data_IF_778218180339
#
_entry.id   IF_778218180339
#
_cell.length_a   1.000
_cell.length_b   1.000
_cell.length_c   1.000
_cell.angle_alpha   90.00
_cell.angle_beta   90.00
_cell.angle_gamma   90.00
#
_symmetry.space_group_name_H-M   'P 1'
#
loop_
_entity.id
_entity.type
_entity.pdbx_description
1 polymer ?
#
# COMPACT_ATOMS: atom_id res chain seq x y z
N UNK A 1 32.35 21.40 -17.55
CA UNK A 1 31.13 20.48 -18.30
C UNK A 1 31.17 19.47 -18.63
N UNK A 2 31.45 18.35 -17.92
CA UNK A 2 31.42 16.86 -18.31
C UNK A 2 30.97 16.37 -19.79
N UNK A 3 31.89 16.28 -20.98
CA UNK A 3 32.12 16.03 -21.80
C UNK A 3 31.50 14.43 -22.03
N UNK A 4 30.22 14.63 -22.59
CA UNK A 4 29.25 13.39 -22.33
C UNK A 4 29.74 11.93 -22.85
N UNK A 5 30.28 11.38 -22.60
CA UNK A 5 30.79 10.35 -21.97
C UNK A 5 30.58 9.92 -21.14
N UNK A 6 29.80 8.67 -21.47
CA UNK A 6 29.40 7.85 -20.54
C UNK A 6 29.98 6.90 -19.60
N UNK A 7 30.59 7.00 -18.55
CA UNK A 7 31.84 6.18 -18.11
C UNK A 7 30.69 5.22 -16.94
N UNK A 8 31.86 4.08 -16.75
CA UNK A 8 31.56 2.93 -15.88
C UNK A 8 30.17 3.62 -14.42
N UNK A 9 31.24 4.50 -13.61
CA UNK A 9 30.67 5.39 -12.29
C UNK A 9 29.35 5.84 -12.59
N UNK A 10 29.64 6.95 -13.88
CA UNK A 10 28.00 7.62 -14.10
C UNK A 10 27.26 6.33 -14.60
N UNK A 11 27.01 5.51 -14.88
CA UNK A 11 26.10 4.23 -15.26
C UNK A 11 25.73 3.50 -13.71
N UNK A 12 26.21 3.31 -13.25
CA UNK A 12 26.31 3.06 -11.99
C UNK A 12 25.55 3.59 -10.88
N UNK A 13 25.82 5.09 -10.81
CA UNK A 13 25.01 5.99 -10.11
C UNK A 13 23.72 6.53 -10.61
N UNK A 14 23.82 6.22 -12.18
CA UNK A 14 22.04 6.11 -12.83
C UNK A 14 21.65 5.16 -12.40
N UNK A 15 22.33 3.97 -12.69
CA UNK A 15 21.10 2.73 -11.78
C UNK A 15 20.90 2.64 -10.55
N UNK A 16 21.85 3.10 -9.64
CA UNK A 16 21.50 3.59 -8.01
C UNK A 16 20.68 4.76 -7.92
N UNK A 17 20.21 5.49 -8.78
CA UNK A 17 19.43 6.77 -8.63
C UNK A 17 17.99 6.04 -9.12
N UNK A 18 17.87 5.47 -10.82
CA UNK A 18 16.53 4.93 -10.89
C UNK A 18 15.93 3.81 -9.96
N UNK A 19 17.03 2.76 -9.46
CA UNK A 19 16.43 2.06 -8.43
C UNK A 19 15.82 3.02 -7.09
N UNK A 20 16.30 3.77 -6.50
CA UNK A 20 15.59 4.81 -5.59
C UNK A 20 14.27 5.10 -6.27
N UNK A 21 14.27 5.92 -7.06
CA UNK A 21 13.12 6.60 -7.76
C UNK A 21 12.40 5.53 -8.36
N UNK A 22 12.25 4.28 -8.63
CA UNK A 22 11.41 3.05 -9.01
C UNK A 22 11.11 2.32 -7.51
N UNK A 23 11.47 2.89 -6.14
CA UNK A 23 11.00 2.62 -4.79
C UNK A 23 11.23 1.06 -4.68
N UNK A 24 12.18 0.75 -5.03
CA UNK A 24 13.00 -0.92 -4.51
C UNK A 24 12.96 -0.83 -3.49
N UNK A 25 13.51 0.09 -2.96
CA UNK A 25 13.55 0.43 -1.44
C UNK A 25 12.69 0.99 0.09
N UNK A 26 11.96 1.43 -0.82
CA UNK A 26 10.58 2.19 0.66
C UNK A 26 10.34 0.47 1.29
N UNK A 27 10.45 0.59 2.52
CA UNK A 27 9.97 -0.29 3.77
C UNK A 27 8.42 -0.20 3.40
N UNK A 28 7.73 -0.97 2.49
CA UNK A 28 6.40 -1.11 1.96
C UNK A 28 5.77 -1.44 3.39
N UNK A 29 4.77 -0.78 3.73
CA UNK A 29 3.46 -0.62 5.25
C UNK A 29 3.17 -2.32 4.80
N UNK A 30 2.89 -2.97 3.62
CA UNK A 30 2.84 -4.30 3.43
C UNK A 30 3.83 -5.14 3.81
N UNK A 31 5.62 -4.81 3.94
CA UNK A 31 6.53 -6.12 4.38
C UNK A 31 6.30 -6.04 5.52
N UNK A 32 5.44 -4.70 6.38
CA UNK A 32 5.90 -4.48 7.71
C UNK A 32 4.53 -5.56 8.23
N UNK A 33 3.17 -5.88 7.19
CA UNK A 33 2.05 -6.21 7.76
C UNK A 33 2.54 -7.53 7.34
N UNK A 34 2.95 -7.97 6.12
CA UNK A 34 2.85 -9.66 5.26
C UNK A 34 4.21 -10.16 5.47
N UNK A 35 4.89 -9.75 5.73
CA UNK A 35 6.59 -10.10 6.02
C UNK A 35 6.70 -10.38 4.35
N UNK A 36 7.46 -11.62 3.86
CA UNK A 36 7.50 -12.11 2.81
C UNK A 36 6.40 -12.45 1.76
N UNK A 37 5.12 -12.77 2.50
CA UNK A 37 3.72 -12.98 1.62
C UNK A 37 3.89 -11.78 0.88
N UNK A 38 4.05 -10.44 1.07
CA UNK A 38 4.23 -9.21 0.47
C UNK A 38 5.08 -9.13 -1.06
N UNK A 39 5.21 -10.49 -1.07
CA UNK A 39 6.64 -10.48 -2.36
C UNK A 39 5.53 -11.17 -3.48
N UNK A 40 4.70 -12.05 -2.70
CA UNK A 40 3.90 -12.46 -3.85
C UNK A 40 2.75 -11.92 -4.17
N UNK A 41 2.39 -10.91 -3.83
CA UNK A 41 0.90 -9.55 -4.12
C UNK A 41 1.49 -9.39 -6.03
N UNK A 42 0.72 -9.11 -6.75
CA UNK A 42 1.08 -8.38 -8.12
C UNK A 42 1.07 -7.02 -7.49
N UNK A 43 2.14 -6.10 -8.63
CA UNK A 43 1.61 -5.09 -8.63
C UNK A 43 0.55 -4.29 -8.41
N UNK A 44 -0.29 -4.59 -9.57
CA UNK A 44 -1.53 -3.94 -9.23
C UNK A 44 -2.36 -4.10 -8.05
N UNK A 45 -2.61 -4.93 -7.47
CA UNK A 45 -3.29 -5.31 -5.96
C UNK A 45 -2.04 -4.71 -5.06
N UNK A 46 -0.83 -4.52 -5.08
CA UNK A 46 -0.35 -4.52 -4.24
C UNK A 46 -0.20 -2.97 -3.62
N UNK A 47 -0.45 -1.53 -5.04
CA UNK A 47 -0.42 -0.56 -5.13
C UNK A 47 -1.60 -0.02 -4.73
N UNK A 48 -3.26 -0.99 -5.22
CA UNK A 48 -4.36 -0.77 -4.50
C UNK A 48 -4.17 -1.11 -2.62
N UNK A 49 -3.41 -1.99 -2.46
CA UNK A 49 -3.80 -2.31 -0.89
C UNK A 49 -2.66 -1.45 0.06
N UNK A 50 -1.59 -0.79 -0.56
CA UNK A 50 -1.11 0.48 0.08
C UNK A 50 -2.04 1.55 -0.13
N UNK A 51 -2.66 1.93 -0.77
CA UNK A 51 -3.53 3.27 -0.75
C UNK A 51 -4.33 3.00 0.42
N UNK A 52 -5.09 2.02 0.31
CA UNK A 52 -6.51 1.05 1.31
C UNK A 52 -5.79 0.93 2.84
N UNK A 53 -4.75 0.78 3.07
CA UNK A 53 -3.93 0.55 4.10
C UNK A 53 -3.58 1.86 4.64
N UNK A 54 -3.33 2.90 3.82
CA UNK A 54 -3.24 4.40 3.92
C UNK A 54 -4.33 4.98 4.81
N UNK A 55 -5.79 4.64 4.09
CA UNK A 55 -6.73 5.53 4.29
C UNK A 55 -7.20 4.80 5.68
N UNK A 56 -7.46 3.20 5.59
CA UNK A 56 -7.40 3.17 6.83
C UNK A 56 -6.92 3.15 8.12
N UNK A 57 -5.21 3.65 8.00
CA UNK A 57 -4.68 4.03 9.50
C UNK A 57 -5.33 5.36 9.84
N UNK A 58 -5.72 6.17 8.75
CA UNK A 58 -6.09 7.94 8.92
C UNK A 58 -7.68 7.69 9.91
N UNK A 59 -8.41 7.39 9.29
CA UNK A 59 -9.66 6.35 9.82
C UNK A 59 -10.50 6.10 11.06
N UNK A 60 -11.15 7.07 12.06
CA UNK A 60 -11.70 6.70 12.84
C UNK A 60 -12.20 5.22 13.34
N UNK A 61 -12.70 4.57 12.53
CA UNK A 61 -13.25 3.36 12.47
C UNK A 61 -13.18 2.76 11.03
N UNK A 62 -13.89 1.42 10.71
CA UNK A 62 -13.50 0.76 9.24
C UNK A 62 -14.68 1.55 8.86
N UNK A 63 -15.89 1.73 9.14
CA UNK A 63 -17.06 2.49 8.28
C UNK A 63 -16.78 3.49 7.96
N UNK A 64 -15.75 4.29 8.72
CA UNK A 64 -15.62 5.42 8.23
C UNK A 64 -14.54 5.41 6.66
N UNK A 65 -13.48 4.55 7.18
CA UNK A 65 -12.39 4.02 6.02
C UNK A 65 -13.32 3.55 4.84
N UNK A 66 -14.37 2.97 5.07
CA UNK A 66 -15.49 2.30 3.73
C UNK A 66 -16.40 3.22 3.33
N UNK A 67 -16.75 4.07 3.72
CA UNK A 67 -17.62 5.72 3.41
C UNK A 67 -16.17 6.55 2.65
N UNK A 68 -15.24 6.26 2.82
CA UNK A 68 -14.03 7.43 2.03
C UNK A 68 -13.78 6.57 0.75
N UNK A 69 -13.43 5.01 0.75
CA UNK A 69 -13.11 4.10 -0.23
C UNK A 69 -14.25 3.91 -0.99
N UNK A 70 -15.47 4.14 -0.82
CA UNK A 70 -16.62 3.65 -1.51
C UNK A 70 -17.58 4.45 -1.88
N UNK A 71 -16.93 6.00 -1.62
CA UNK A 71 -17.92 7.45 -1.69
C UNK A 71 -19.15 7.53 -2.51
N UNK A 72 -18.43 7.35 -4.31
CA UNK A 72 -18.98 6.96 -5.74
C UNK A 72 -19.95 6.16 -5.31
N UNK A 73 -19.47 4.83 -5.51
CA UNK A 73 -20.68 3.25 -5.25
C UNK A 73 -21.85 3.35 -4.58
N UNK A 74 -21.34 3.89 -3.05
CA UNK A 74 -22.39 3.43 -2.22
C UNK A 74 -23.41 4.35 -2.68
N UNK A 75 -23.55 5.12 -3.53
CA UNK A 75 -24.49 6.12 -3.84
C UNK A 75 -25.88 6.04 -4.12
N UNK A 76 -25.29 4.34 -5.14
CA UNK A 76 -26.28 3.47 -6.37
C UNK A 76 -26.67 2.37 -5.73
N UNK A 77 -26.60 2.13 -3.92
CA UNK A 77 -26.72 0.78 -3.60
C UNK A 77 -27.67 0.77 -2.34
N UNK A 78 -28.88 0.07 -2.85
CA UNK A 78 -30.11 0.21 -1.49
C UNK A 78 -29.72 -0.11 -0.42
N UNK A 79 -28.72 -0.85 -0.07
CA UNK A 79 -27.80 -1.41 1.30
C UNK A 79 -26.58 -0.99 1.17
N UNK A 80 -26.01 -0.01 2.37
CA UNK A 80 -24.72 0.08 1.91
C UNK A 80 -24.19 -0.41 3.11
N UNK A 81 -23.23 -1.59 3.26
CA UNK A 81 -22.23 -2.29 3.74
C UNK A 81 -20.98 -2.05 3.47
N UNK A 82 -20.12 -0.72 3.38
CA UNK A 82 -19.19 -0.52 3.12
C UNK A 82 -17.65 -0.98 4.15
N UNK A 83 -18.27 -0.71 5.74
CA UNK A 83 -17.46 -1.66 6.33
C UNK A 83 -17.14 -3.32 6.13
N UNK A 84 -18.14 -4.14 5.83
CA UNK A 84 -18.21 -5.62 5.26
C UNK A 84 -17.43 -5.43 3.93
N UNK A 85 -17.65 -4.83 3.10
CA UNK A 85 -16.85 -4.64 2.11
C UNK A 85 -15.47 -4.26 2.38
N UNK A 86 -14.90 -3.62 3.15
CA UNK A 86 -13.65 -2.96 3.20
C UNK A 86 -12.91 -4.27 3.94
N UNK A 87 -13.72 -4.95 5.28
CA UNK A 87 -13.19 -6.39 5.93
C UNK A 87 -13.31 -7.43 5.14
N UNK A 88 -13.97 -7.45 3.84
CA UNK A 88 -13.68 -8.84 3.20
C UNK A 88 -12.48 -8.33 2.06
N UNK A 89 -12.06 -7.26 1.63
CA UNK A 89 -10.78 -6.75 0.79
C UNK A 89 -9.83 -7.07 1.48
N UNK A 90 -10.00 -6.68 3.37
CA UNK A 90 -8.52 -6.81 3.58
C UNK A 90 -8.34 -8.78 4.08
N UNK A 91 -9.21 -9.24 4.20
CA UNK A 91 -8.88 -10.57 4.25
C UNK A 91 -8.52 -11.51 3.41
N UNK A 92 -8.93 -10.67 2.09
CA UNK A 92 -8.19 -11.80 0.67
C UNK A 92 -6.75 -11.80 0.82
N UNK A 93 -5.96 -10.60 1.55
CA UNK A 93 -4.89 -10.79 1.97
C UNK A 93 -4.19 -10.92 3.73
N UNK A 94 -5.12 -11.55 4.35
CA UNK A 94 -4.57 -12.16 5.81
C UNK A 94 -4.94 -11.11 6.21
N UNK A 95 -5.13 -9.82 6.15
CA UNK A 95 -5.46 -8.64 7.16
C UNK A 95 -6.68 -8.46 7.87
N UNK A 96 -7.07 -8.15 8.81
CA UNK A 96 -7.45 -7.63 9.94
C UNK A 96 -7.62 -5.66 10.00
N UNK A 97 -8.56 -5.48 10.29
CA UNK A 97 -9.00 -4.10 10.46
C UNK A 97 -7.84 -3.38 12.08
N UNK A 98 -7.99 -4.17 12.36
CA UNK A 98 -6.94 -4.22 13.72
C UNK A 98 -5.46 -4.42 13.62
N UNK A 99 -4.75 -5.33 12.85
CA UNK A 99 -3.69 -5.88 12.40
C UNK A 99 -2.92 -4.10 11.37
N UNK A 100 -3.87 -3.74 10.39
CA UNK A 100 -4.03 -2.41 9.92
C UNK A 100 -3.98 -1.65 10.88
N UNK A 101 -4.43 -1.32 11.68
CA UNK A 101 -4.15 -0.08 12.51
C UNK A 101 -3.43 -0.02 13.55
N UNK A 102 -2.86 -1.67 14.27
CA UNK A 102 -1.62 -1.69 15.20
C UNK A 102 -0.23 -1.17 14.46
N UNK A 103 0.29 0.31 14.59
CA UNK A 103 1.72 0.66 14.32
C UNK A 103 2.42 0.17 15.09
N UNK A 104 2.25 -0.01 16.55
CA UNK A 104 2.96 -0.64 17.68
C UNK A 104 2.71 -1.98 18.48
N UNK A 105 3.40 -2.98 18.32
CA UNK A 105 3.69 -3.99 19.46
C UNK A 105 5.14 -4.96 19.14
N UNK A 106 5.71 -3.87 19.16
CA UNK A 106 7.34 -4.37 19.98
C UNK A 106 7.97 -3.04 20.59
N UNK A 107 7.69 -3.37 22.15
CA UNK A 107 8.82 -2.80 23.09
C UNK A 107 9.53 -3.68 23.04
#
# INVERSE_FOLDING_TARGET
ATSGRITLDVVEDEINRLRYNWQESRPSALTALLGAEAENIDLFDRLQLEHVIALCRQAKSLSAAGRLLFDVSRQGKASVNDADRLRKYLARFGLTWEAVQDQHSSS
#
